data_IF_768463533417
#
_entry.id   IF_768463533417
#
_cell.length_a   1.000
_cell.length_b   1.000
_cell.length_c   1.000
_cell.angle_alpha   90.00
_cell.angle_beta   90.00
_cell.angle_gamma   90.00
#
_symmetry.space_group_name_H-M   'P 1'
#
loop_
_entity.id
_entity.type
_entity.pdbx_description
1 polymer ?
#
# COMPACT_ATOMS: atom_id res chain seq x y z
N UNK A 1 7.53 -52.11 -21.93
CA UNK A 1 7.27 -51.10 -21.13
C UNK A 1 7.72 -49.90 -21.86
N UNK A 2 9.43 -49.70 -22.61
CA UNK A 2 10.20 -48.76 -23.03
C UNK A 2 9.77 -49.02 -24.47
N UNK A 3 9.19 -49.92 -25.22
CA UNK A 3 8.38 -49.33 -26.60
C UNK A 3 7.02 -48.59 -26.54
N UNK A 4 6.02 -48.95 -25.60
CA UNK A 4 5.42 -48.01 -25.14
C UNK A 4 5.41 -46.60 -25.12
N UNK A 5 6.73 -46.25 -23.92
CA UNK A 5 7.20 -45.16 -23.80
C UNK A 5 7.59 -44.15 -25.11
N UNK A 6 8.32 -44.89 -26.00
CA UNK A 6 8.93 -44.61 -27.01
C UNK A 6 7.82 -44.57 -28.09
N UNK A 7 6.52 -45.07 -28.54
CA UNK A 7 5.67 -44.94 -29.27
C UNK A 7 4.96 -43.88 -28.93
N UNK A 8 4.67 -43.34 -27.32
CA UNK A 8 3.58 -42.79 -26.67
C UNK A 8 4.35 -41.59 -25.79
N UNK A 9 5.37 -41.83 -25.89
CA UNK A 9 5.92 -40.55 -24.89
C UNK A 9 5.67 -39.20 -25.16
N UNK A 10 5.19 -38.44 -24.78
CA UNK A 10 5.32 -36.64 -24.98
C UNK A 10 6.44 -35.94 -24.03
N UNK A 11 6.91 -35.14 -25.17
CA UNK A 11 7.68 -34.20 -24.17
C UNK A 11 7.07 -33.34 -22.95
N UNK A 12 7.89 -33.74 -21.86
CA UNK A 12 7.61 -33.15 -20.47
C UNK A 12 7.15 -31.38 -21.06
N UNK A 13 6.08 -31.17 -20.36
CA UNK A 13 4.73 -29.81 -20.22
C UNK A 13 6.09 -29.04 -18.95
N UNK A 14 6.24 -29.62 -17.62
CA UNK A 14 6.75 -28.95 -16.91
C UNK A 14 8.02 -28.97 -16.90
N UNK A 15 8.48 -28.21 -15.99
CA UNK A 15 10.25 -27.89 -15.62
C UNK A 15 10.26 -28.91 -14.74
N UNK A 16 11.20 -29.71 -14.24
CA UNK A 16 11.64 -30.29 -13.48
C UNK A 16 12.83 -29.02 -12.54
N UNK A 17 12.12 -28.57 -11.29
CA UNK A 17 13.33 -27.44 -10.18
C UNK A 17 14.37 -28.68 -9.87
N UNK A 18 15.66 -28.10 -9.56
CA UNK A 18 16.22 -29.24 -8.81
C UNK A 18 16.66 -28.74 -7.43
N UNK A 19 16.28 -27.35 -7.28
CA UNK A 19 15.66 -26.95 -5.38
C UNK A 19 14.34 -26.58 -5.61
N UNK A 20 13.93 -27.49 -3.93
CA UNK A 20 12.83 -26.78 -3.56
C UNK A 20 12.59 -25.26 -3.21
N UNK A 21 12.41 -24.34 -3.82
CA UNK A 21 12.11 -22.95 -3.39
C UNK A 21 10.47 -23.12 -2.99
N UNK A 22 10.30 -23.28 -1.79
CA UNK A 22 9.28 -22.35 -1.01
C UNK A 22 8.86 -21.44 -1.57
N UNK A 23 7.70 -21.85 -2.49
CA UNK A 23 6.93 -20.97 -3.29
C UNK A 23 5.40 -20.03 -2.05
N UNK A 24 5.99 -18.76 -2.48
CA UNK A 24 5.33 -17.64 -1.84
C UNK A 24 4.03 -17.39 -2.30
N UNK A 25 3.04 -16.83 -1.48
CA UNK A 25 2.36 -16.08 -2.10
C UNK A 25 2.24 -15.45 -3.47
N UNK A 26 2.98 -14.61 -3.03
CA UNK A 26 3.85 -13.52 -3.93
C UNK A 26 4.30 -13.60 -5.34
N UNK A 27 4.67 -15.25 -5.17
CA UNK A 27 5.36 -15.89 -6.58
C UNK A 27 4.11 -16.64 -7.21
N UNK A 28 3.51 -16.81 -7.17
CA UNK A 28 2.15 -16.71 -7.28
C UNK A 28 0.88 -15.48 -8.18
N UNK A 29 1.39 -14.30 -7.75
CA UNK A 29 0.84 -12.98 -8.45
C UNK A 29 0.95 -12.62 -8.94
N UNK A 30 0.62 -12.18 -10.19
CA UNK A 30 0.98 -11.54 -11.29
C UNK A 30 1.53 -9.97 -11.31
N UNK A 31 2.79 -9.61 -11.18
CA UNK A 31 3.36 -8.24 -11.50
C UNK A 31 2.59 -7.22 -12.29
N UNK A 32 1.64 -6.18 -11.82
CA UNK A 32 0.98 -5.59 -12.60
C UNK A 32 0.38 -4.44 -11.98
N UNK A 33 0.69 -3.15 -12.44
CA UNK A 33 0.21 -1.92 -12.07
C UNK A 33 -1.17 -1.55 -11.55
N UNK A 34 -1.21 -1.57 -10.26
CA UNK A 34 -2.96 -1.65 -9.76
C UNK A 34 -3.01 0.21 -9.37
N UNK A 35 -4.32 0.41 -9.26
CA UNK A 35 -4.97 1.59 -8.93
C UNK A 35 -5.55 1.23 -7.00
N UNK A 36 -5.21 1.47 -6.35
CA UNK A 36 -5.39 1.52 -4.80
C UNK A 36 -6.60 2.90 -4.49
N UNK A 37 -7.41 2.38 -4.32
CA UNK A 37 -8.63 3.80 -3.71
C UNK A 37 -8.53 3.62 -2.29
N UNK A 38 -8.38 4.70 -1.35
CA UNK A 38 -9.41 4.65 -0.24
C UNK A 38 -10.17 5.55 0.17
N UNK A 39 -11.11 5.60 1.06
CA UNK A 39 -12.20 6.28 1.27
C UNK A 39 -11.76 6.85 2.39
N UNK A 40 -12.73 7.83 2.53
CA UNK A 40 -12.45 9.09 3.73
C UNK A 40 -13.32 7.68 5.16
N UNK A 41 -14.16 6.83 4.70
CA UNK A 41 -14.84 5.80 5.80
C UNK A 41 -13.63 4.56 6.07
N UNK A 42 -12.69 5.12 5.78
CA UNK A 42 -11.70 3.63 5.85
C UNK A 42 -11.59 2.68 5.06
N UNK A 43 -12.47 2.50 3.96
CA UNK A 43 -12.50 1.70 2.80
C UNK A 43 -11.39 1.22 2.12
N UNK A 44 -10.66 0.56 1.72
CA UNK A 44 -10.14 0.04 0.37
C UNK A 44 -10.09 -1.05 -0.53
N UNK A 45 -9.60 -0.50 -1.83
CA UNK A 45 -10.00 -1.27 -2.85
C UNK A 45 -8.96 -1.25 -3.83
N UNK A 46 -8.40 -2.43 -4.75
CA UNK A 46 -7.53 -2.00 -6.22
C UNK A 46 -8.54 -2.50 -7.15
N UNK A 47 -7.95 -1.97 -8.26
CA UNK A 47 -8.77 -2.17 -9.55
C UNK A 47 -7.57 -2.02 -10.42
N UNK A 48 -7.75 -2.59 -11.65
CA UNK A 48 -6.61 -2.57 -13.15
C UNK A 48 -6.66 -1.21 -13.48
N UNK A 49 -5.42 -0.71 -13.52
CA UNK A 49 -5.37 0.52 -14.26
C UNK A 49 -5.40 0.63 -15.50
N UNK A 50 -5.97 -0.82 -16.61
CA UNK A 50 -6.90 -0.34 -17.59
C UNK A 50 -8.28 0.24 -17.64
N UNK A 51 -8.76 -0.73 -16.43
CA UNK A 51 -10.33 0.01 -16.35
C UNK A 51 -10.36 1.78 -16.27
N UNK A 52 -9.20 2.56 -15.54
CA UNK A 52 -9.19 4.18 -16.03
C UNK A 52 -8.59 4.44 -17.06
N UNK A 53 -9.22 4.10 -18.18
CA UNK A 53 -8.99 4.68 -19.62
C UNK A 53 -9.10 6.58 -19.83
N UNK A 54 -8.19 7.05 -20.60
CA UNK A 54 -8.26 8.34 -20.76
C UNK A 54 -9.51 8.98 -21.49
N UNK A 55 -10.36 9.71 -20.19
CA UNK A 55 -11.46 10.46 -21.64
C UNK A 55 -11.43 11.55 -22.35
N UNK A 56 -11.53 11.09 -23.98
CA UNK A 56 -11.28 12.34 -24.87
C UNK A 56 -12.24 13.64 -24.57
N UNK A 57 -12.25 14.80 -25.26
CA UNK A 57 -13.32 16.01 -25.08
C UNK A 57 -14.34 15.55 -25.07
N UNK A 58 -15.30 15.84 -24.51
CA UNK A 58 -17.00 15.64 -24.66
C UNK A 58 -17.38 14.31 -24.31
N UNK A 59 -16.62 13.35 -23.49
CA UNK A 59 -17.02 12.15 -22.41
C UNK A 59 -17.51 12.71 -21.32
N UNK A 60 -18.57 11.59 -21.07
CA UNK A 60 -19.24 11.94 -19.59
C UNK A 60 -18.17 11.19 -18.55
N UNK A 61 -17.86 11.59 -17.37
CA UNK A 61 -16.92 11.12 -16.52
C UNK A 61 -17.79 9.78 -16.20
N UNK A 62 -16.28 8.93 -15.77
CA UNK A 62 -17.03 7.73 -15.36
C UNK A 62 -16.69 7.98 -13.49
N UNK A 63 -17.45 7.45 -12.64
CA UNK A 63 -17.43 7.29 -11.16
C UNK A 63 -16.51 6.21 -10.91
N UNK A 64 -15.27 6.42 -10.14
CA UNK A 64 -14.44 5.53 -9.76
C UNK A 64 -15.20 4.43 -8.50
N UNK A 65 -16.15 5.05 -8.11
CA UNK A 65 -16.67 4.22 -7.06
C UNK A 65 -18.44 4.62 -6.79
N UNK A 66 -19.23 3.71 -6.34
CA UNK A 66 -20.64 4.39 -5.94
C UNK A 66 -20.14 4.78 -4.18
N UNK A 67 -20.14 6.00 -4.01
CA UNK A 67 -20.34 5.62 -2.67
C UNK A 67 -21.46 6.67 -1.94
N UNK A 68 -21.81 6.04 -0.35
CA UNK A 68 -23.28 6.73 0.14
C UNK A 68 -22.50 8.31 0.32
N UNK A 69 -23.69 8.94 0.75
CA UNK A 69 -23.78 10.09 0.62
C UNK A 69 -22.90 10.97 1.93
N UNK A 70 -21.65 10.84 2.39
CA UNK A 70 -20.84 10.97 3.31
C UNK A 70 -19.82 10.89 2.74
N UNK A 71 -19.48 10.11 2.35
CA UNK A 71 -18.17 9.04 2.02
C UNK A 71 -17.93 9.77 0.70
N UNK A 72 -15.86 9.48 0.66
CA UNK A 72 -14.96 10.46 -0.60
C UNK A 72 -13.78 9.66 -0.80
N UNK A 73 -13.29 9.66 -1.61
CA UNK A 73 -12.25 9.15 -1.70
C UNK A 73 -11.48 10.13 -1.32
N UNK A 74 -10.19 9.92 -0.21
CA UNK A 74 -9.30 10.32 0.27
C UNK A 74 -8.05 10.23 -0.66
N UNK A 75 -7.14 9.08 -0.81
CA UNK A 75 -6.59 8.90 -1.36
C UNK A 75 -6.67 8.28 -2.53
N UNK A 76 -5.98 8.07 -3.81
CA UNK A 76 -6.09 7.50 -5.32
C UNK A 76 -4.52 7.18 -5.05
N UNK A 77 -3.63 6.03 -5.40
CA UNK A 77 -2.19 5.53 -5.47
C UNK A 77 -2.48 4.79 -6.81
N UNK A 78 -1.17 5.16 -7.57
CA UNK A 78 -1.00 4.00 -8.39
C UNK A 78 0.12 3.42 -7.96
N UNK A 79 0.09 2.04 -7.82
CA UNK A 79 1.40 1.07 -7.13
C UNK A 79 1.14 -0.57 -7.83
N UNK A 80 2.27 -1.16 -8.14
CA UNK A 80 2.61 -2.51 -8.51
C UNK A 80 2.07 -3.45 -7.65
N UNK A 81 1.58 -4.42 -7.76
CA UNK A 81 0.84 -5.71 -7.17
C UNK A 81 2.19 -6.15 -6.05
N UNK A 82 3.23 -6.15 -6.38
CA UNK A 82 4.13 -6.79 -5.41
C UNK A 82 4.95 -5.62 -4.07
N UNK A 83 4.58 -4.45 -4.36
CA UNK A 83 4.82 -3.16 -3.82
C UNK A 83 4.25 -3.15 -2.33
N UNK A 84 4.96 -2.69 -1.07
CA UNK A 84 4.50 -2.47 0.32
C UNK A 84 4.25 -1.10 0.12
N UNK A 85 3.03 -1.15 0.83
CA UNK A 85 2.73 0.73 1.79
C UNK A 85 2.64 0.59 2.72
N UNK A 86 3.27 1.44 2.94
CA UNK A 86 3.65 1.72 4.65
C UNK A 86 2.28 2.58 5.19
N UNK A 87 1.15 2.15 6.01
CA UNK A 87 0.11 2.69 6.45
C UNK A 87 0.78 3.25 8.04
N UNK A 88 1.30 4.60 8.05
CA UNK A 88 0.95 5.49 9.32
C UNK A 88 0.09 5.60 9.99
N UNK A 89 -0.71 5.38 11.09
CA UNK A 89 -1.54 5.78 11.98
C UNK A 89 -1.08 7.07 12.61
N UNK A 90 -2.51 7.61 13.26
CA UNK A 90 -2.42 8.54 14.11
C UNK A 90 -1.99 8.89 15.44
N UNK A 91 -1.59 7.25 16.08
CA UNK A 91 -0.83 6.72 17.13
C UNK A 91 0.45 6.83 16.77
N UNK A 92 0.91 7.13 15.54
CA UNK A 92 2.49 7.17 15.68
C UNK A 92 2.95 5.71 14.88
N UNK A 93 2.27 4.59 15.25
CA UNK A 93 2.50 3.65 14.59
C UNK A 93 2.94 3.33 12.93
N UNK A 94 3.68 2.20 12.48
CA UNK A 94 3.72 2.24 10.80
C UNK A 94 3.01 0.46 10.79
N UNK A 95 2.10 0.02 10.05
CA UNK A 95 2.12 -1.13 9.62
C UNK A 95 2.43 -1.49 7.90
N UNK A 96 2.29 -2.31 7.70
CA UNK A 96 2.33 -2.92 6.16
C UNK A 96 1.58 -3.81 5.36
N UNK A 97 1.39 -2.85 4.49
CA UNK A 97 0.26 -4.06 3.77
C UNK A 97 0.65 -4.11 2.42
N UNK A 98 0.92 -5.38 1.46
CA UNK A 98 1.01 -5.46 0.36
C UNK A 98 -0.02 -5.61 -1.15
N UNK A 99 -0.13 -4.86 -1.80
CA UNK A 99 -0.95 -4.12 -2.78
C UNK A 99 -1.99 -5.25 -3.43
N UNK A 100 -0.98 -6.37 -3.41
CA UNK A 100 -1.36 -8.20 -3.61
C UNK A 100 -2.76 -8.40 -2.81
N UNK A 101 -2.79 -7.59 -1.40
CA UNK A 101 -3.52 -8.22 -0.25
C UNK A 101 -4.88 -7.58 -0.43
N UNK A 102 -4.51 -6.19 -0.96
CA UNK A 102 -5.82 -5.38 -0.67
C UNK A 102 -6.98 -5.88 -2.03
N UNK A 103 -8.28 -6.21 -1.56
CA UNK A 103 -9.07 -6.99 -2.91
C UNK A 103 -9.47 -6.06 -3.92
N UNK A 104 -9.16 -7.09 -4.95
CA UNK A 104 -10.04 -5.92 -6.23
C UNK A 104 -11.01 -6.25 -6.29
N UNK A 105 -11.49 -5.27 -6.37
CA UNK A 105 -13.21 -5.23 -6.72
C UNK A 105 -13.45 -3.90 -7.80
N UNK A 106 -15.06 -4.24 -8.06
CA UNK A 106 -15.80 -3.37 -9.06
C UNK A 106 -15.66 -1.60 -8.87
N UNK A 107 -16.38 -1.16 -9.67
CA UNK A 107 -16.53 0.42 -10.13
C UNK A 107 -17.18 0.91 -8.63
N UNK A 108 -18.48 -0.13 -9.07
CA UNK A 108 -19.72 0.47 -8.09
C UNK A 108 -19.48 -0.04 -6.38
N UNK A 109 -18.16 -1.09 -6.12
CA UNK A 109 -17.83 -1.84 -4.82
C UNK A 109 -17.07 -0.60 -3.74
N UNK A 110 -17.30 -0.65 -2.51
CA UNK A 110 -17.35 0.03 -1.29
C UNK A 110 -15.27 -0.30 -1.03
N UNK A 111 -15.52 -1.69 -1.13
CA UNK A 111 -14.18 -2.11 -1.00
C UNK A 111 -14.20 -3.46 0.13
N UNK A 112 -12.98 -3.15 1.23
CA UNK A 112 -12.64 -3.76 2.48
C UNK A 112 -12.57 -2.96 3.19
N UNK A 113 -12.80 -2.61 5.19
CA UNK A 113 -12.53 -1.87 5.93
C UNK A 113 -11.33 -2.25 5.75
N UNK A 114 -10.50 -1.00 6.31
CA UNK A 114 -8.86 -1.33 6.48
C UNK A 114 -8.74 -2.20 8.06
N UNK A 115 -9.40 -1.72 8.95
CA UNK A 115 -9.77 -1.98 10.17
C UNK A 115 -9.72 -3.97 9.98
N UNK A 116 -10.45 -4.12 8.56
CA UNK A 116 -10.28 -5.92 8.40
C UNK A 116 -8.79 -6.83 7.56
N UNK A 117 -8.49 -5.32 7.39
CA UNK A 117 -6.75 -5.70 6.85
C UNK A 117 -5.86 -5.59 8.18
N UNK A 118 -6.42 -4.54 8.82
CA UNK A 118 -4.59 -4.31 9.67
C UNK A 118 -5.36 -4.31 10.85
N UNK A 119 -4.51 -4.90 11.79
CA UNK A 119 -4.85 -5.11 13.52
C UNK A 119 -4.38 -3.23 14.22
N UNK A 120 -5.44 -2.71 13.64
CA UNK A 120 -5.36 -1.61 14.24
C UNK A 120 -6.46 -1.77 15.47
N UNK A 121 -5.41 -0.44 16.41
CA UNK A 121 -6.22 -0.45 17.96
C UNK A 121 -7.44 0.35 17.87
N UNK A 122 -8.26 0.12 19.04
CA UNK A 122 -9.30 1.37 19.36
C UNK A 122 -9.11 2.80 19.15
N UNK A 123 -9.77 3.58 17.91
CA UNK A 123 -10.04 4.84 17.56
C UNK A 123 -8.45 5.12 16.64
N UNK A 124 -7.49 3.93 16.38
CA UNK A 124 -6.73 3.88 15.76
C UNK A 124 -7.30 4.69 13.85
N UNK A 125 -6.64 5.20 13.18
CA UNK A 125 -6.73 5.22 12.05
C UNK A 125 -5.32 5.59 11.44
N UNK A 126 -5.51 5.21 9.88
CA UNK A 126 -4.46 5.68 9.18
C UNK A 126 -4.20 7.19 8.34
N UNK A 127 -3.67 7.44 8.83
CA UNK A 127 -3.12 9.21 8.23
C UNK A 127 -2.66 8.96 7.00
N UNK A 128 -1.70 8.78 6.97
CA UNK A 128 -0.63 8.73 5.46
C UNK A 128 -0.39 7.07 5.19
N UNK A 129 -0.15 6.91 3.34
CA UNK A 129 0.30 5.83 2.80
C UNK A 129 1.23 6.12 2.28
N UNK A 130 2.35 5.41 2.28
CA UNK A 130 3.59 5.94 1.29
C UNK A 130 3.82 4.68 0.80
N UNK A 131 3.81 4.41 -0.57
CA UNK A 131 4.48 3.06 -1.49
C UNK A 131 5.81 3.09 -1.60
N UNK A 132 6.03 1.54 -1.24
CA UNK A 132 7.53 1.06 -1.05
C UNK A 132 7.86 0.55 -1.94
N UNK A 133 8.62 0.36 -3.23
CA UNK A 133 9.01 -0.52 -4.22
C UNK A 133 9.99 -1.53 -3.45
N UNK A 134 11.52 -0.75 -3.30
CA UNK A 134 12.25 -1.26 -2.63
C UNK A 134 12.75 -0.45 -1.23
N UNK A 135 13.31 -0.69 -0.17
CA UNK A 135 13.98 -0.07 0.87
C UNK A 135 15.97 0.60 0.29
N UNK A 136 15.52 1.31 -0.05
CA UNK A 136 16.45 2.14 -0.80
C UNK A 136 17.60 2.62 0.18
N UNK A 137 18.78 2.67 0.28
CA UNK A 137 19.78 2.64 1.02
C UNK A 137 20.07 4.67 0.70
N UNK A 138 20.00 5.81 2.03
CA UNK A 138 20.37 6.80 1.76
C UNK A 138 18.75 7.75 1.50
N UNK A 139 17.79 6.46 1.64
CA UNK A 139 16.43 7.36 1.64
C UNK A 139 15.65 7.49 3.42
N UNK A 140 14.73 8.21 3.60
CA UNK A 140 14.53 8.33 5.05
C UNK A 140 13.20 8.68 4.90
N UNK A 141 12.16 8.23 5.80
CA UNK A 141 10.94 8.49 6.15
C UNK A 141 10.89 9.75 7.24
N UNK A 142 9.92 10.85 6.93
CA UNK A 142 9.97 12.25 7.35
C UNK A 142 8.68 11.97 7.82
N UNK A 143 8.81 12.32 9.37
CA UNK A 143 7.70 12.35 10.04
C UNK A 143 7.09 13.20 10.71
N UNK A 144 5.92 14.18 10.66
CA UNK A 144 5.57 15.18 11.57
C UNK A 144 4.16 15.12 12.45
N UNK A 145 3.91 15.54 13.53
CA UNK A 145 3.22 15.62 14.63
C UNK A 145 2.19 16.80 14.53
N UNK A 146 1.37 16.91 15.06
CA UNK A 146 0.45 18.27 15.47
C UNK A 146 0.75 18.87 15.99
N UNK A 147 1.47 18.58 16.85
CA UNK A 147 2.23 19.90 17.76
C UNK A 147 3.44 20.22 17.24
N UNK A 148 4.08 19.81 16.69
CA UNK A 148 5.05 20.10 15.59
C UNK A 148 6.63 19.47 16.02
N UNK A 149 6.69 18.34 16.78
CA UNK A 149 7.81 16.71 17.14
C UNK A 149 7.77 16.50 15.13
N UNK A 150 8.78 16.26 14.66
CA UNK A 150 9.30 15.88 13.35
C UNK A 150 10.81 14.80 13.91
N UNK A 151 10.24 14.08 12.91
CA UNK A 151 11.82 12.53 12.72
C UNK A 151 12.09 12.18 11.61
N UNK A 152 12.86 11.79 11.84
CA UNK A 152 13.58 11.49 10.20
C UNK A 152 14.13 9.97 10.63
N UNK A 153 13.85 8.99 10.03
CA UNK A 153 14.18 7.53 9.63
C UNK A 153 14.82 6.98 8.99
N UNK A 154 15.91 6.37 8.84
CA UNK A 154 16.40 5.58 7.46
C UNK A 154 15.07 4.55 7.23
N UNK A 155 14.65 4.84 5.62
CA UNK A 155 13.78 3.53 5.22
C UNK A 155 14.21 2.33 5.08
N UNK A 156 15.22 2.05 5.10
CA UNK A 156 15.69 0.45 5.50
C UNK A 156 15.15 0.44 7.07
N UNK A 157 15.25 0.65 7.71
CA UNK A 157 14.38 0.43 9.42
C UNK A 157 13.03 0.02 9.42
N UNK A 158 12.66 0.15 7.81
CA UNK A 158 11.07 -0.02 7.67
C UNK A 158 11.24 -2.15 6.76
N UNK A 159 12.37 -2.11 6.28
CA UNK A 159 12.68 -3.12 5.58
C UNK A 159 11.60 -4.74 6.31
N UNK A 160 11.42 -4.69 7.56
CA UNK A 160 11.65 -5.73 8.49
C UNK A 160 9.49 -5.79 8.71
N UNK A 161 8.50 -6.47 8.31
CA UNK A 161 7.40 -6.25 8.58
C UNK A 161 7.39 -6.71 10.03
N UNK A 162 6.39 -6.22 10.80
CA UNK A 162 5.70 -7.03 11.57
C UNK A 162 4.13 -6.62 12.06
N UNK A 163 3.40 -7.96 12.33
CA UNK A 163 2.29 -8.20 11.79
C UNK A 163 1.69 -7.33 13.64
N UNK A 164 2.08 -7.12 14.49
CA UNK A 164 1.87 -5.91 15.30
C UNK A 164 1.78 -4.29 15.05
N UNK A 165 2.39 -4.65 13.83
CA UNK A 165 2.97 -2.84 13.75
C UNK A 165 4.21 -2.60 14.35
N UNK A 166 5.02 -1.38 13.97
CA UNK A 166 5.87 -0.68 14.22
C UNK A 166 6.11 0.47 14.94
N UNK A 167 6.18 1.01 16.39
CA UNK A 167 6.22 2.56 16.82
C UNK A 167 6.95 2.94 15.73
N UNK A 168 6.72 3.97 15.03
CA UNK A 168 7.77 4.68 14.33
C UNK A 168 8.36 5.84 14.70
N UNK A 169 7.06 6.59 15.38
CA UNK A 169 7.57 7.57 16.03
C UNK A 169 6.60 7.61 17.66
N UNK A 170 7.53 7.70 18.68
CA UNK A 170 6.67 8.06 20.12
C UNK A 170 6.09 9.07 19.72
N UNK A 171 4.78 9.12 20.80
CA UNK A 171 4.13 10.61 20.65
C UNK A 171 4.09 10.94 22.08
N UNK A 172 3.86 12.45 22.31
CA UNK A 172 3.89 13.10 23.70
C UNK A 172 2.08 12.67 23.96
N UNK A 173 1.55 13.24 25.04
CA UNK A 173 -0.01 12.75 25.31
C UNK A 173 -0.65 13.69 24.65
N UNK A 174 -1.92 13.35 24.07
CA UNK A 174 -2.43 14.23 23.32
C UNK A 174 -1.64 14.49 21.79
N UNK A 175 -0.77 13.93 21.39
CA UNK A 175 0.02 14.36 20.18
C UNK A 175 -0.99 13.35 18.75
N UNK A 176 -0.55 13.64 18.04
CA UNK A 176 -0.76 13.24 16.54
C UNK A 176 -0.24 12.73 15.90
N UNK A 177 0.67 12.03 14.97
CA UNK A 177 0.84 12.02 13.70
C UNK A 177 0.26 12.57 12.67
N UNK A 178 0.44 13.54 12.08
CA UNK A 178 -0.03 14.19 10.66
C UNK A 178 0.13 13.36 9.46
N UNK A 179 1.32 13.38 9.40
CA UNK A 179 2.05 13.23 8.44
C UNK A 179 3.12 12.46 7.80
N UNK A 180 3.55 11.82 7.25
CA UNK A 180 4.76 11.10 6.45
C UNK A 180 4.81 11.51 5.35
N UNK A 181 6.81 11.20 4.59
CA UNK A 181 6.59 11.49 3.49
C UNK A 181 8.47 10.77 3.60
N UNK A 182 8.42 10.30 1.77
CA UNK A 182 9.63 9.49 1.39
C UNK A 182 10.53 11.00 0.74
N UNK A 183 11.86 10.86 1.85
CA UNK A 183 12.97 12.15 0.94
C UNK A 183 14.18 10.94 0.96
N UNK A 184 15.02 11.84 0.16
CA UNK A 184 16.52 11.81 -0.18
C UNK A 184 17.21 12.31 1.13
N UNK A 185 16.73 12.85 1.59
CA UNK A 185 17.43 13.94 2.81
C UNK A 185 18.07 15.07 2.39
N UNK A 186 18.01 15.25 0.71
CA UNK A 186 18.69 16.52 0.14
C UNK A 186 17.79 17.99 0.01
N UNK A 187 16.05 17.58 0.33
CA UNK A 187 15.20 18.74 0.20
C UNK A 187 14.72 18.98 1.35
N UNK A 188 14.95 20.40 1.44
CA UNK A 188 13.72 21.27 2.03
C UNK A 188 12.05 20.65 2.54
N UNK A 189 12.14 20.44 4.06
CA UNK A 189 10.33 20.10 4.10
C UNK A 189 10.04 21.68 4.85
N UNK A 190 8.73 22.04 4.52
CA UNK A 190 8.00 23.24 4.92
C UNK A 190 6.92 22.49 5.42
N UNK A 191 6.75 23.07 6.79
CA UNK A 191 5.81 22.82 7.70
C UNK A 191 5.09 24.42 8.34
N UNK A 192 3.81 24.20 7.83
CA UNK A 192 2.99 25.17 8.35
C UNK A 192 2.05 25.57 9.37
N UNK A 193 2.32 26.05 10.46
CA UNK A 193 1.47 25.85 11.48
C UNK A 193 0.14 26.83 11.21
N UNK A 194 -0.99 26.43 12.41
CA UNK A 194 -2.48 27.18 12.35
C UNK A 194 -1.63 28.53 12.65
N UNK A 195 -0.88 28.98 13.28
CA UNK A 195 -1.13 30.34 13.64
C UNK A 195 0.63 31.29 12.58
N UNK A 196 0.12 30.60 11.89
CA UNK A 196 0.81 31.29 10.15
C UNK A 196 2.54 31.23 10.71
N UNK A 197 3.02 30.35 11.14
CA UNK A 197 5.04 30.26 11.45
C UNK A 197 4.70 28.92 11.03
#
# INVERSE_FOLDING_TARGET
LVEVRDEYGDERRSEIMSSRRDLTVADLITEEDLVVTISHSGYAKTQRLEDYQAQRRGGRGKSSTSMKDEDFIEKLLVANSHATILCFSNKGKVYWLRVFEIPQASRGSRGRPMVNILPLDEGERITTFLIVNEYTEGHFVFMATANGTVKKTPLESFARPRSSGLIALALDEGDTLIGAEITDGTRYIMLMGSAGK
#
